data_IF_828284610123
#
_entry.id   IF_828284610123
#
_cell.length_a   1.000
_cell.length_b   1.000
_cell.length_c   1.000
_cell.angle_alpha   90.00
_cell.angle_beta   90.00
_cell.angle_gamma   90.00
#
_symmetry.space_group_name_H-M   'P 1'
#
loop_
_entity.id
_entity.type
_entity.pdbx_description
1 polymer ?
#
# COMPACT_ATOMS: atom_id res chain seq x y z
N UNK A 1 15.31 9.05 -9.79
CA UNK A 1 14.82 8.42 -8.15
C UNK A 1 14.41 10.08 -7.87
N UNK A 2 13.19 9.66 -7.19
CA UNK A 2 12.60 10.95 -6.79
C UNK A 2 12.63 10.57 -5.22
N UNK A 3 12.55 11.91 -4.11
CA UNK A 3 12.62 11.77 -3.27
C UNK A 3 11.26 12.87 -2.75
N UNK A 4 10.33 12.42 -2.05
CA UNK A 4 9.10 13.06 -1.38
C UNK A 4 8.63 13.10 -0.13
N UNK A 5 9.03 14.70 0.59
CA UNK A 5 9.20 14.92 2.05
C UNK A 5 7.62 15.63 2.27
N UNK A 6 6.90 14.53 2.90
CA UNK A 6 5.45 14.98 2.87
C UNK A 6 5.81 16.16 4.16
N UNK A 7 4.89 17.49 3.87
CA UNK A 7 4.60 18.40 5.07
C UNK A 7 4.29 17.99 6.46
N UNK A 8 4.03 18.34 7.54
CA UNK A 8 3.33 18.15 8.79
C UNK A 8 2.16 18.15 8.52
N UNK A 9 1.53 18.76 7.76
CA UNK A 9 -0.18 19.01 7.54
C UNK A 9 -0.53 18.03 6.67
N UNK A 10 0.44 17.67 5.63
CA UNK A 10 0.26 16.42 5.17
C UNK A 10 0.20 14.94 5.29
N UNK A 11 0.98 15.19 6.49
CA UNK A 11 1.53 13.88 7.02
C UNK A 11 -0.02 13.47 8.40
N UNK A 12 -0.35 14.96 8.52
CA UNK A 12 -1.47 14.29 9.80
C UNK A 12 -2.86 14.34 9.18
N UNK A 13 -3.01 14.88 7.51
CA UNK A 13 -4.20 15.39 7.02
C UNK A 13 -4.81 14.67 6.17
N UNK A 14 -3.48 14.02 5.55
CA UNK A 14 -3.90 13.16 4.15
C UNK A 14 -3.19 11.76 4.55
N UNK A 15 -1.82 11.31 5.56
CA UNK A 15 -1.16 10.38 5.47
C UNK A 15 -1.78 9.31 6.34
N UNK A 16 -1.80 9.92 7.66
CA UNK A 16 -2.39 9.44 8.52
C UNK A 16 -4.00 8.63 8.79
N UNK A 17 -4.92 9.42 8.07
CA UNK A 17 -5.99 8.99 8.12
C UNK A 17 -6.11 7.92 6.91
N UNK A 18 -5.35 7.77 5.83
CA UNK A 18 -5.40 6.73 4.75
C UNK A 18 -4.30 5.53 5.25
N UNK A 19 -3.43 5.99 6.53
CA UNK A 19 -3.04 4.74 7.32
C UNK A 19 -4.23 4.02 8.20
N UNK A 20 -5.10 4.84 8.70
CA UNK A 20 -5.71 4.10 9.54
C UNK A 20 -7.02 3.44 8.70
N UNK A 21 -7.63 4.13 7.14
CA UNK A 21 -8.59 3.44 6.95
C UNK A 21 -7.97 2.20 6.21
N UNK A 22 -6.78 2.59 5.83
CA UNK A 22 -6.38 0.64 5.05
C UNK A 22 -5.97 -0.40 6.54
N UNK A 23 -5.58 0.15 7.60
CA UNK A 23 -5.49 -1.00 8.74
C UNK A 23 -6.83 -1.35 8.99
N UNK A 24 -8.12 -0.21 9.21
CA UNK A 24 -9.22 -0.68 9.67
C UNK A 24 -10.26 -1.82 8.26
N UNK A 25 -9.62 -1.56 6.59
CA UNK A 25 -10.16 -2.28 5.62
C UNK A 25 -9.64 -3.99 6.17
N UNK A 26 -8.40 -3.42 6.31
CA UNK A 26 -7.41 -5.34 6.29
C UNK A 26 -8.25 -5.83 7.36
N UNK A 27 -8.53 -5.30 8.89
CA UNK A 27 -9.38 -5.77 9.68
C UNK A 27 -10.65 -6.50 9.87
N UNK A 28 -11.45 -5.48 8.50
CA UNK A 28 -12.16 -6.39 8.23
C UNK A 28 -12.37 -7.62 7.49
N UNK A 29 -11.31 -7.30 6.77
CA UNK A 29 -11.25 -8.55 5.83
C UNK A 29 -10.72 -9.73 6.93
N UNK A 30 -10.01 -9.60 7.41
CA UNK A 30 -9.63 -10.71 8.55
C UNK A 30 -10.58 -11.48 9.47
N UNK A 31 -11.94 -10.32 9.74
CA UNK A 31 -13.25 -10.94 10.26
C UNK A 31 -13.99 -11.34 9.39
N UNK A 32 -13.90 -10.67 7.96
CA UNK A 32 -15.07 -11.68 7.20
C UNK A 32 -14.55 -12.61 6.19
N UNK A 33 -13.34 -12.75 5.98
CA UNK A 33 -12.63 -13.82 5.55
C UNK A 33 -11.65 -15.00 6.58
N UNK A 34 -12.28 -14.66 7.74
CA UNK A 34 -11.93 -15.75 8.81
C UNK A 34 -10.28 -15.83 8.36
N UNK A 35 -9.61 -15.51 8.04
CA UNK A 35 -8.22 -15.40 7.74
C UNK A 35 -7.45 -15.20 8.57
N UNK A 36 -6.25 -16.04 8.59
CA UNK A 36 -4.82 -15.26 9.41
C UNK A 36 -4.75 -13.99 8.96
N UNK A 37 -4.15 -13.47 9.89
CA UNK A 37 -3.59 -11.52 10.04
C UNK A 37 -2.12 -11.92 8.56
N UNK A 38 -1.32 -13.05 9.11
CA UNK A 38 -0.53 -13.02 7.94
C UNK A 38 -0.91 -13.30 6.72
N UNK A 39 -2.00 -13.44 6.36
CA UNK A 39 -2.70 -13.28 4.86
C UNK A 39 -2.78 -12.51 4.16
N UNK A 40 -3.27 -11.62 5.20
CA UNK A 40 -3.51 -9.89 4.68
C UNK A 40 -2.07 -9.02 4.88
N UNK A 41 -1.31 -9.54 5.46
CA UNK A 41 0.14 -9.06 5.46
C UNK A 41 0.27 -9.13 4.28
N UNK A 42 0.62 -10.65 3.57
CA UNK A 42 0.73 -11.12 2.47
C UNK A 42 0.41 -10.06 1.54
N UNK A 43 -0.88 -10.04 1.32
CA UNK A 43 -1.87 -9.17 0.02
C UNK A 43 -1.21 -8.13 0.26
N UNK A 44 -1.11 -6.69 1.04
CA UNK A 44 -0.53 -5.99 1.44
C UNK A 44 0.59 -5.91 0.84
N UNK A 45 1.50 -7.05 1.32
CA UNK A 45 2.79 -7.37 0.48
C UNK A 45 2.88 -6.72 -1.02
N UNK A 46 2.09 -7.92 -1.70
CA UNK A 46 1.94 -8.03 -2.98
C UNK A 46 1.60 -6.11 -3.40
N UNK A 47 0.63 -5.63 -2.83
CA UNK A 47 0.31 -4.37 -3.42
C UNK A 47 1.36 -3.39 -3.24
N UNK A 48 1.59 -3.56 -2.33
CA UNK A 48 3.37 -2.56 -1.92
C UNK A 48 4.23 -2.94 -3.20
N UNK A 49 4.50 -4.24 -3.78
CA UNK A 49 5.33 -4.64 -5.15
C UNK A 49 4.58 -3.91 -6.17
N UNK A 50 3.12 -3.80 -6.68
CA UNK A 50 3.15 -2.78 -7.38
C UNK A 50 3.68 -1.65 -7.30
N UNK A 51 3.52 -0.94 -6.70
CA UNK A 51 4.24 0.27 -6.74
C UNK A 51 5.55 0.36 -6.32
N UNK A 52 6.38 -0.42 -6.42
CA UNK A 52 7.88 -0.55 -5.76
C UNK A 52 7.92 -0.91 -7.16
N UNK A 53 7.47 -2.25 -7.55
CA UNK A 53 8.23 -2.57 -8.70
C UNK A 53 7.93 -2.15 -10.41
N UNK A 54 7.22 -1.58 -9.99
CA UNK A 54 6.73 -0.45 -11.70
C UNK A 54 7.53 0.57 -11.81
N UNK A 55 8.21 1.05 -10.62
CA UNK A 55 8.86 2.27 -10.65
C UNK A 55 10.21 1.73 -11.03
N UNK A 56 10.37 0.77 -10.98
CA UNK A 56 12.18 -0.08 -11.34
C UNK A 56 11.86 -0.22 -12.48
N UNK A 57 10.58 -0.76 -13.21
CA UNK A 57 10.73 -1.42 -14.16
C UNK A 57 10.37 -0.67 -15.02
N UNK A 58 10.47 0.39 -15.44
CA UNK A 58 10.58 1.56 -16.20
C UNK A 58 10.86 1.27 -17.58
N UNK A 59 10.41 0.33 -17.37
CA UNK A 59 10.52 -0.43 -18.09
C UNK A 59 10.47 -1.58 -19.12
N UNK A 60 10.33 -1.86 -18.84
CA UNK A 60 9.82 -2.58 -19.03
C UNK A 60 9.12 -2.87 -19.36
N UNK A 61 8.06 -2.30 -18.98
CA UNK A 61 7.35 -3.46 -19.56
C UNK A 61 6.33 -2.81 -19.84
N UNK A 62 6.63 -2.39 -19.49
CA UNK A 62 6.13 -1.93 -20.22
C UNK A 62 5.19 -2.11 -20.80
N UNK A 63 5.16 -1.69 -20.91
CA UNK A 63 5.07 -1.91 -20.97
C UNK A 63 3.64 -1.81 -21.16
N UNK A 64 3.73 -2.30 -20.99
CA UNK A 64 3.29 -2.86 -20.48
C UNK A 64 2.25 -2.78 -19.92
N UNK A 65 2.27 -2.25 -20.11
CA UNK A 65 1.92 -2.45 -20.00
C UNK A 65 1.27 -2.33 -20.14
#
# INVERSE_FOLDING_TARGET
>A
MEEFEPSINQINDDIKPAWEDIKYLSEKLVIKLNCPRSFIGGMLNAIASDFTENVNTKNNYKNQK
#
